data_IF_972683680589
#
_entry.id   IF_972683680589
#
_cell.length_a   1.000
_cell.length_b   1.000
_cell.length_c   1.000
_cell.angle_alpha   90.00
_cell.angle_beta   90.00
_cell.angle_gamma   90.00
#
_symmetry.space_group_name_H-M   'P 1'
#
loop_
_entity.id
_entity.type
_entity.pdbx_description
1 polymer ?
#
# COMPACT_ATOMS: atom_id res chain seq x y z
N UNK A 1 -16.03 1.22 -4.06
CA UNK A 1 -14.63 0.84 -5.17
C UNK A 1 -13.55 0.91 -5.45
N UNK A 2 -12.23 0.47 -5.35
CA UNK A 2 -10.96 0.67 -5.61
C UNK A 2 -10.84 2.19 -5.18
N UNK A 3 -10.97 2.48 -6.52
CA UNK A 3 -10.94 4.32 -6.80
C UNK A 3 -11.39 4.98 -6.15
N UNK A 4 -12.73 4.66 -5.09
CA UNK A 4 -12.71 5.70 -4.18
C UNK A 4 -12.48 5.63 -3.19
N UNK A 5 -11.57 4.21 -2.43
CA UNK A 5 -10.99 3.79 -1.75
C UNK A 5 -9.37 4.85 -1.74
N UNK A 6 -9.14 4.98 -2.90
CA UNK A 6 -8.03 6.14 -2.98
C UNK A 6 -7.83 7.47 -2.28
N UNK A 7 -8.84 7.96 -2.28
CA UNK A 7 -8.59 9.67 -1.20
C UNK A 7 -8.49 8.91 -0.18
N UNK A 8 -9.52 8.11 0.29
CA UNK A 8 -9.18 7.13 2.05
C UNK A 8 -7.95 6.85 2.63
N UNK A 9 -7.75 6.81 1.58
CA UNK A 9 -5.97 5.76 1.96
C UNK A 9 -5.25 6.68 1.76
N UNK A 10 -5.07 7.81 0.74
CA UNK A 10 -4.21 9.37 0.84
C UNK A 10 -4.60 10.19 2.09
N UNK A 11 -5.92 10.15 2.25
CA UNK A 11 -5.86 10.81 3.99
C UNK A 11 -5.25 10.58 5.33
N UNK A 12 -5.63 9.00 5.22
CA UNK A 12 -4.66 8.11 6.06
C UNK A 12 -3.06 8.18 6.00
N UNK A 13 -2.63 7.73 4.80
CA UNK A 13 -1.51 8.24 4.63
C UNK A 13 -0.54 9.77 4.78
N UNK A 14 -1.30 11.02 4.74
CA UNK A 14 -0.48 11.80 4.92
C UNK A 14 -0.53 12.36 6.26
N UNK A 15 -1.45 11.67 7.46
CA UNK A 15 -0.81 11.56 8.71
C UNK A 15 0.66 10.60 9.41
N UNK A 16 0.43 9.29 8.14
CA UNK A 16 1.78 8.46 9.01
C UNK A 16 3.24 8.45 7.99
N UNK A 17 2.97 9.20 6.67
CA UNK A 17 4.04 9.20 5.37
C UNK A 17 4.54 10.22 5.89
N UNK A 18 6.60 10.32 6.21
CA UNK A 18 7.48 10.68 6.76
C UNK A 18 7.03 11.76 8.10
N UNK A 19 5.96 11.26 9.21
CA UNK A 19 5.77 12.21 10.39
C UNK A 19 4.65 13.08 9.94
N UNK A 20 4.26 12.69 8.76
CA UNK A 20 2.86 13.86 8.43
C UNK A 20 3.21 15.19 7.57
N UNK A 21 4.51 15.22 7.41
CA UNK A 21 5.46 16.19 6.79
C UNK A 21 4.23 16.77 5.45
N UNK A 22 3.62 15.95 4.46
CA UNK A 22 2.67 16.10 3.49
C UNK A 22 1.41 16.18 3.55
N UNK A 23 1.06 17.02 3.16
CA UNK A 23 -0.55 17.47 3.54
C UNK A 23 -1.21 16.18 2.43
N UNK A 24 -2.74 15.62 2.30
CA UNK A 24 -3.08 15.03 1.74
C UNK A 24 -3.74 15.33 -0.02
N UNK A 25 -3.14 16.47 -0.02
CA UNK A 25 -3.24 17.17 -1.61
C UNK A 25 -2.03 17.04 -2.05
N UNK A 26 -1.02 17.76 -1.24
CA UNK A 26 0.47 17.42 -1.33
C UNK A 26 1.39 15.64 -1.81
N UNK A 27 0.49 15.00 -1.44
CA UNK A 27 0.54 13.29 -1.11
C UNK A 27 0.30 12.85 -2.70
N UNK A 28 -1.41 13.40 -2.74
CA UNK A 28 -1.69 12.95 -3.78
C UNK A 28 -1.20 13.49 -5.51
N UNK A 29 0.04 14.72 -5.27
CA UNK A 29 0.80 14.90 -6.20
C UNK A 29 1.23 14.14 -6.21
N UNK A 30 2.61 14.16 -5.50
CA UNK A 30 3.27 13.15 -5.74
C UNK A 30 3.50 11.46 -6.07
N UNK A 31 2.60 10.92 -5.69
CA UNK A 31 2.07 9.21 -5.35
C UNK A 31 1.68 9.48 -6.72
N UNK A 32 2.08 7.98 -7.16
CA UNK A 32 1.80 7.30 -8.02
C UNK A 32 0.47 6.54 -8.30
N UNK A 33 -0.33 7.13 -8.24
CA UNK A 33 -1.93 7.09 -8.64
C UNK A 33 -2.10 5.54 -9.25
N UNK A 34 -1.25 5.17 -10.12
CA UNK A 34 -1.59 4.22 -11.53
C UNK A 34 -0.73 2.69 -11.00
N UNK A 35 0.36 3.17 -10.31
CA UNK A 35 0.97 2.25 -9.57
C UNK A 35 0.45 1.46 -8.67
N UNK A 36 -0.31 2.72 -7.62
CA UNK A 36 -1.02 2.21 -6.01
C UNK A 36 -1.96 1.66 -6.45
N UNK A 37 -2.97 1.98 -7.18
CA UNK A 37 -4.32 1.08 -8.01
C UNK A 37 -3.92 0.00 -8.99
N UNK A 38 -3.29 -0.67 -9.54
CA UNK A 38 -2.02 -1.81 -10.07
C UNK A 38 -2.04 -2.92 -8.80
N UNK A 39 -1.65 -2.44 -7.55
CA UNK A 39 -0.88 -2.79 -6.31
C UNK A 39 -2.22 -3.10 -6.10
N UNK A 40 -3.52 -2.22 -5.70
CA UNK A 40 -4.30 -2.73 -5.11
C UNK A 40 -5.21 -4.41 -5.55
N UNK A 41 -5.27 -3.55 -6.65
CA UNK A 41 -6.03 -4.95 -8.00
C UNK A 41 -5.18 -6.16 -7.70
N UNK A 42 -3.66 -5.95 -7.64
CA UNK A 42 -3.06 -7.18 -8.00
C UNK A 42 -3.08 -8.11 -6.17
N UNK A 43 -2.93 -7.68 -4.91
CA UNK A 43 -3.69 -7.84 -3.78
C UNK A 43 -4.57 -8.35 -3.74
N UNK A 44 -5.89 -7.74 -4.30
CA UNK A 44 -7.35 -8.22 -4.34
C UNK A 44 -7.54 -9.48 -4.78
N UNK A 45 -6.69 -9.42 -5.57
CA UNK A 45 -6.44 -10.66 -6.74
C UNK A 45 -6.02 -11.67 -5.88
N UNK A 46 -4.99 -11.87 -4.66
CA UNK A 46 -5.05 -13.03 -4.18
C UNK A 46 -6.16 -13.70 -3.45
N UNK A 47 -7.16 -13.05 -3.14
CA UNK A 47 -8.40 -13.42 -2.10
C UNK A 47 -8.84 -14.89 -3.16
N UNK A 48 -8.82 -14.62 -4.54
CA UNK A 48 -9.49 -15.51 -5.49
C UNK A 48 -8.05 -16.43 -6.04
N UNK A 49 -7.45 -16.26 -5.38
CA UNK A 49 -6.09 -17.08 -5.87
C UNK A 49 -5.56 -17.85 -4.39
N UNK A 50 -6.13 -17.65 -3.60
CA UNK A 50 -5.24 -18.52 -2.17
C UNK A 50 -6.25 -18.73 -0.98
N UNK A 51 -6.09 -19.65 -0.14
CA UNK A 51 -6.70 -20.10 0.85
C UNK A 51 -6.64 -19.13 1.94
N UNK A 52 -8.14 -18.76 2.49
CA UNK A 52 -7.92 -17.74 3.86
C UNK A 52 -6.58 -17.99 5.12
N UNK A 53 -6.32 -18.86 4.78
CA UNK A 53 -5.50 -19.86 5.16
C UNK A 53 -4.30 -19.59 5.24
N UNK A 54 -3.69 -19.71 3.66
CA UNK A 54 -2.42 -18.85 3.05
C UNK A 54 -2.17 -17.81 2.93
N UNK A 55 -3.04 -16.98 2.81
CA UNK A 55 -3.64 -15.56 2.20
C UNK A 55 -2.42 -14.36 3.25
N UNK A 56 -2.32 -14.43 4.55
CA UNK A 56 -1.66 -13.90 5.13
C UNK A 56 -0.08 -13.82 5.18
N UNK A 57 0.22 -15.23 4.54
CA UNK A 57 1.67 -15.05 4.22
C UNK A 57 2.28 -14.55 2.76
N UNK A 58 1.31 -15.15 1.70
CA UNK A 58 1.42 -14.71 0.27
C UNK A 58 1.02 -12.94 0.33
N UNK A 59 0.43 -12.13 0.91
CA UNK A 59 0.30 -11.04 1.13
C UNK A 59 1.68 -10.14 1.58
N UNK A 60 2.20 -10.64 2.77
CA UNK A 60 3.32 -10.43 3.37
C UNK A 60 4.72 -10.43 2.10
N UNK A 61 4.53 -11.39 1.70
CA UNK A 61 5.83 -11.32 0.48
C UNK A 61 5.57 -10.82 -0.65
N UNK A 62 4.56 -10.36 -1.44
CA UNK A 62 3.68 -9.59 -2.26
C UNK A 62 4.06 -7.93 -1.71
N UNK A 63 3.77 -7.77 -0.52
CA UNK A 63 4.35 -6.50 -0.06
C UNK A 63 5.67 -5.99 0.03
N UNK A 64 6.50 -7.14 0.30
CA UNK A 64 8.27 -7.21 -0.02
C UNK A 64 8.53 -6.54 -1.09
N UNK A 65 7.53 -7.28 -2.17
CA UNK A 65 7.93 -6.79 -3.18
C UNK A 65 7.75 -5.51 -4.04
N UNK A 66 6.94 -4.63 -2.91
CA UNK A 66 6.92 -2.94 -3.09
C UNK A 66 7.99 -2.12 -2.72
N UNK A 67 7.62 -1.12 -3.79
CA UNK A 67 8.92 0.06 -2.89
C UNK A 67 8.91 0.35 -1.53
N UNK A 68 9.89 0.21 -1.09
CA UNK A 68 9.96 0.30 0.81
C UNK A 68 9.52 -1.26 1.60
N UNK A 69 9.36 -1.98 0.68
CA UNK A 69 8.61 -3.17 1.55
C UNK A 69 10.22 -3.99 1.77
N UNK A 70 11.44 -4.30 1.29
CA UNK A 70 12.68 -4.74 2.22
C UNK A 70 12.93 -3.82 3.61
N UNK A 71 12.59 -2.65 3.69
CA UNK A 71 13.00 -1.94 4.69
C UNK A 71 11.76 -1.97 5.80
N UNK A 72 10.52 -2.20 5.69
CA UNK A 72 9.64 -2.74 6.81
C UNK A 72 9.79 -4.42 6.50
N UNK A 73 10.03 -5.14 5.95
CA UNK A 73 10.92 -6.67 6.25
C UNK A 73 11.60 -6.48 7.10
N UNK A 74 12.46 -5.96 7.06
CA UNK A 74 13.86 -5.79 8.05
C UNK A 74 13.89 -5.01 9.31
N UNK A 75 12.08 -4.71 9.23
CA UNK A 75 12.00 -3.72 10.75
C UNK A 75 13.05 -2.51 10.71
N UNK A 76 13.58 -1.71 9.58
CA UNK A 76 13.95 -0.37 9.35
C UNK A 76 13.26 0.58 9.33
N UNK A 77 13.41 1.08 10.28
CA UNK A 77 11.78 2.63 10.31
C UNK A 77 13.31 3.78 9.80
N UNK A 78 12.46 4.60 9.43
CA UNK A 78 13.53 6.06 8.51
C UNK A 78 13.45 6.55 9.71
#
# INVERSE_FOLDING_TARGET
MIEEEFEAAIDAASAEVWEGIYTPFELLEIVDKIQVMENARKLLALNYAHSAKDLPAIVKENIVELQGGEEWKEGRQK
#
